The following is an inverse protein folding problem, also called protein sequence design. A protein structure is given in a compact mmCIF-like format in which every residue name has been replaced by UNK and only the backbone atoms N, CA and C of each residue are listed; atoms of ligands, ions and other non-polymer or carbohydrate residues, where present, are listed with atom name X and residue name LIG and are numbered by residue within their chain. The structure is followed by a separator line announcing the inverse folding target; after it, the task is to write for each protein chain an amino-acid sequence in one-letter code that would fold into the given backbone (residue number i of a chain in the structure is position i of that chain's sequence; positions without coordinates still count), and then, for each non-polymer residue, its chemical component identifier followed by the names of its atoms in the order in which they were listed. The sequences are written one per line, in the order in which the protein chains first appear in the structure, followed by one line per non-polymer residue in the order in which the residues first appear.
data_IF_509801496779
#
_entry.id   IF_509801496779
#
_cell.length_a   1.000
_cell.length_b   1.000
_cell.length_c   1.000
_cell.angle_alpha   90.00
_cell.angle_beta   90.00
_cell.angle_gamma   90.00
#
_symmetry.space_group_name_H-M   'P 1'
#
loop_
_entity.id
_entity.type
_entity.pdbx_description
1 polymer ?
#
# COMPACT_ATOMS: atom_id res chain seq x y z
N UNK A 1 4.84 -18.20 -10.82
CA UNK A 1 5.60 -17.08 -10.42
C UNK A 1 5.43 -15.88 -10.75
N UNK A 2 5.23 -14.92 -10.56
CA UNK A 2 4.81 -13.50 -10.83
C UNK A 2 6.04 -13.12 -11.88
N UNK A 3 5.82 -12.46 -12.24
CA UNK A 3 6.89 -12.02 -13.67
C UNK A 3 7.87 -11.16 -13.17
N UNK A 4 9.33 -11.54 -13.25
CA UNK A 4 10.44 -10.82 -12.39
C UNK A 4 10.47 -9.29 -12.92
N UNK A 5 10.25 -8.93 -14.05
CA UNK A 5 9.81 -7.46 -14.54
C UNK A 5 8.45 -6.52 -13.92
N UNK A 6 7.83 -7.28 -14.27
CA UNK A 6 5.87 -6.34 -13.21
C UNK A 6 6.70 -6.72 -11.64
N UNK A 7 7.34 -7.41 -11.08
CA UNK A 7 7.83 -7.38 -9.79
C UNK A 7 8.57 -6.35 -9.24
N UNK A 8 9.52 -6.04 -10.14
CA UNK A 8 10.87 -5.15 -9.93
C UNK A 8 9.84 -4.10 -10.27
N UNK A 9 8.98 -3.51 -11.12
CA UNK A 9 8.16 -2.23 -11.23
C UNK A 9 7.23 -2.06 -10.33
N UNK A 10 7.03 -2.86 -9.72
CA UNK A 10 5.76 -2.98 -8.75
C UNK A 10 6.78 -2.32 -7.47
N UNK A 11 7.69 -3.05 -7.01
CA UNK A 11 8.73 -2.66 -6.23
C UNK A 11 9.29 -1.58 -5.95
N UNK A 12 9.29 -0.99 -7.51
CA UNK A 12 9.84 0.81 -7.62
C UNK A 12 8.47 1.22 -7.57
N UNK A 13 7.53 0.86 -7.91
CA UNK A 13 6.48 1.81 -7.27
C UNK A 13 6.06 1.80 -5.82
N UNK A 14 6.60 0.89 -5.00
CA UNK A 14 6.40 1.13 -3.51
C UNK A 14 7.01 2.04 -2.90
N UNK A 15 8.47 1.51 -3.21
CA UNK A 15 9.47 2.57 -3.19
C UNK A 15 9.46 4.28 -3.05
N UNK A 16 8.26 4.60 -4.36
CA UNK A 16 7.73 5.69 -4.15
C UNK A 16 7.05 6.38 -3.21
N UNK A 17 5.99 5.33 -2.51
CA UNK A 17 4.85 5.25 -1.65
C UNK A 17 5.76 5.32 -0.61
N UNK A 18 6.73 4.91 -0.16
CA UNK A 18 7.08 4.88 1.15
C UNK A 18 8.19 5.53 1.58
N UNK A 19 8.93 6.12 0.76
CA UNK A 19 10.02 6.72 0.73
C UNK A 19 9.67 8.38 -0.19
N UNK A 20 8.79 8.34 -0.36
CA UNK A 20 8.48 9.71 -1.52
C UNK A 20 9.76 11.04 -1.09
N UNK A 21 10.27 11.35 -0.18
CA UNK A 21 11.41 12.32 -0.20
C UNK A 21 12.48 12.13 -0.39
N UNK A 22 13.23 10.71 -0.97
CA UNK A 22 14.12 10.35 -1.65
C UNK A 22 13.88 10.27 -3.17
N UNK A 23 12.96 10.22 -3.26
CA UNK A 23 12.64 10.44 -5.36
C UNK A 23 11.92 12.06 -4.42
N UNK A 24 12.33 13.23 -4.17
CA UNK A 24 12.11 14.58 -4.17
C UNK A 24 10.45 14.39 -4.21
N UNK A 25 9.29 13.49 -4.08
CA UNK A 25 7.72 13.40 -3.96
C UNK A 25 7.68 14.33 -2.77
N UNK A 26 6.33 15.17 -2.76
CA UNK A 26 5.55 15.72 -1.67
C UNK A 26 5.75 14.53 -0.71
N UNK A 27 5.53 14.75 0.60
CA UNK A 27 5.42 14.11 2.08
C UNK A 27 4.68 14.60 3.27
N UNK A 28 3.87 14.34 4.18
CA UNK A 28 3.67 14.89 5.45
C UNK A 28 4.67 16.08 6.13
N UNK A 29 6.06 15.02 6.49
CA UNK A 29 6.96 15.70 7.19
C UNK A 29 7.22 16.77 6.41
N UNK A 30 7.06 16.89 5.27
CA UNK A 30 7.70 18.28 4.85
C UNK A 30 6.88 20.09 5.41
N UNK A 31 7.14 20.47 6.54
CA UNK A 31 7.42 21.60 7.19
C UNK A 31 7.22 22.56 5.67
N UNK A 32 6.06 23.06 4.71
CA UNK A 32 6.30 24.34 3.58
C UNK A 32 5.43 25.12 4.44
N UNK A 33 6.03 26.56 4.50
CA UNK A 33 5.81 27.94 5.65
C UNK A 33 4.54 28.00 4.86
N UNK A 34 3.95 27.79 3.37
CA UNK A 34 2.89 28.34 3.09
C UNK A 34 2.29 26.96 2.64
N UNK A 35 0.59 27.14 2.83
CA UNK A 35 -0.76 26.28 2.88
C UNK A 35 -0.77 25.28 3.86
N UNK A 36 -1.89 25.38 4.59
CA UNK A 36 -2.21 24.88 5.76
C UNK A 36 -3.78 23.97 5.10
N UNK A 37 -3.11 23.71 3.70
CA UNK A 37 -4.12 22.40 2.95
C UNK A 37 -3.84 21.24 3.30
N UNK A 38 -3.79 20.36 3.79
CA UNK A 38 -4.08 19.20 4.41
C UNK A 38 -3.43 17.97 3.26
N UNK A 39 -2.59 18.14 2.14
CA UNK A 39 -2.61 16.92 0.82
C UNK A 39 -2.82 15.62 1.39
N UNK A 40 -4.09 15.37 0.61
CA UNK A 40 -4.49 14.02 0.76
C UNK A 40 -2.98 12.93 0.36
N UNK A 41 -2.88 12.42 1.12
CA UNK A 41 -1.72 11.26 0.87
C UNK A 41 -1.84 9.99 0.87
N UNK A 42 -3.02 9.32 0.69
CA UNK A 42 -3.66 7.98 0.31
C UNK A 42 -3.18 7.68 -0.86
N UNK A 43 -3.92 8.49 -1.69
CA UNK A 43 -3.91 7.75 -3.23
C UNK A 43 -3.19 9.26 -3.55
N UNK A 44 -1.73 8.88 -4.35
CA UNK A 44 -0.41 9.44 -4.52
C UNK A 44 -0.55 9.12 -6.46
N UNK A 45 -1.18 8.06 -6.48
CA UNK A 45 -0.76 7.88 -8.09
C UNK A 45 -0.71 9.01 -9.25
N UNK A 46 -1.62 9.88 -9.34
CA UNK A 46 -1.40 11.01 -10.24
C UNK A 46 -0.26 11.90 -9.67
N UNK A 47 0.30 11.93 -8.73
CA UNK A 47 1.73 12.58 -8.30
C UNK A 47 2.82 11.88 -8.83
N UNK A 48 2.83 10.91 -8.63
CA UNK A 48 3.63 9.92 -8.88
C UNK A 48 3.74 9.80 -10.38
N UNK A 49 2.62 10.00 -11.18
CA UNK A 49 2.64 9.95 -13.02
C UNK A 49 3.11 10.99 -13.26
N UNK A 50 2.43 12.24 -12.75
CA UNK A 50 2.57 13.95 -13.42
C UNK A 50 4.77 13.98 -12.89
N UNK A 51 4.84 13.75 -11.82
CA UNK A 51 6.36 13.90 -11.10
C UNK A 51 6.76 12.83 -11.99
N UNK A 52 6.95 11.80 -12.88
CA UNK A 52 8.30 10.51 -13.12
C UNK A 52 8.20 11.08 -14.54
N UNK A 53 7.74 12.40 -15.25
CA UNK A 53 7.85 12.63 -16.74
C UNK A 53 9.15 13.29 -16.39
N UNK A 54 10.50 13.10 -16.94
CA UNK A 54 10.91 11.63 -17.48
C UNK A 54 11.58 10.97 -16.17
N UNK A 55 11.34 9.67 -16.36
CA UNK A 55 12.08 8.42 -15.96
C UNK A 55 12.48 8.71 -14.77
N UNK A 56 12.20 8.96 -13.28
CA UNK A 56 12.34 9.74 -12.15
C UNK A 56 13.53 8.19 -11.87
N UNK A 57 15.08 8.28 -12.28
CA UNK A 57 16.24 7.09 -11.46
C UNK A 57 15.90 6.53 -10.08
N UNK A 58 15.83 5.18 -10.01
CA UNK A 58 15.82 4.94 -8.49
C UNK A 58 17.04 5.51 -7.83
N UNK A 59 16.99 5.85 -6.35
CA UNK A 59 18.13 6.74 -5.68
C UNK A 59 19.22 5.67 -5.41
N UNK A 60 20.02 5.89 -5.51
CA UNK A 60 21.24 4.96 -5.11
C UNK A 60 20.63 4.43 -3.46
N UNK A 61 20.54 5.02 -2.89
CA UNK A 61 20.34 4.54 -1.47
C UNK A 61 18.84 3.51 -1.08
N UNK A 62 18.25 3.85 -2.19
CA UNK A 62 16.52 3.14 -1.98
C UNK A 62 17.03 1.79 -3.03
N UNK A 63 18.18 1.18 -3.63
CA UNK A 63 18.48 0.20 -4.73
C UNK A 63 18.49 -0.76 -3.48
N UNK A 64 19.04 -0.81 -2.62
CA UNK A 64 19.29 -2.17 -2.13
C UNK A 64 17.85 -2.65 -1.14
N UNK A 65 16.66 -1.57 -1.35
CA UNK A 65 15.64 -2.17 -0.60
C UNK A 65 14.45 -2.20 -1.01
N UNK A 66 14.83 -2.34 -2.57
CA UNK A 66 13.64 -2.78 -4.08
C UNK A 66 13.72 -4.25 -4.18
N UNK A 67 15.06 -4.96 -3.35
CA UNK A 67 14.84 -6.73 -3.56
C UNK A 67 13.84 -6.90 -2.11
N UNK A 68 13.66 -6.02 -1.04
CA UNK A 68 12.81 -6.78 0.09
C UNK A 68 12.08 -6.03 -0.16
N UNK A 69 11.34 -5.03 -0.88
CA UNK A 69 10.00 -4.34 -1.14
C UNK A 69 9.47 -5.42 -2.06
N UNK A 70 10.16 -6.06 -3.34
CA UNK A 70 9.33 -7.15 -3.67
C UNK A 70 9.22 -8.47 -3.20
N UNK A 71 10.24 -9.03 -2.08
CA UNK A 71 9.85 -9.46 -1.07
C UNK A 71 8.46 -9.45 -0.26
N UNK A 72 8.30 -8.21 0.02
CA UNK A 72 7.20 -8.26 0.96
C UNK A 72 5.90 -7.94 0.11
N UNK A 73 6.18 -7.48 -1.37
CA UNK A 73 5.04 -7.29 -1.89
C UNK A 73 4.42 -8.76 -2.53
N UNK A 74 5.04 -9.49 -2.33
CA UNK A 74 4.97 -11.25 -2.83
C UNK A 74 4.49 -11.92 -1.35
N UNK A 75 5.30 -11.47 -0.24
CA UNK A 75 4.46 -11.90 0.70
C UNK A 75 3.13 -11.28 1.10
N UNK A 76 2.57 -10.11 0.87
CA UNK A 76 1.77 -9.93 0.85
C UNK A 76 0.56 -10.90 0.31
N UNK A 77 0.91 -10.70 -1.15
CA UNK A 77 0.13 -11.36 -1.71
C UNK A 77 -0.52 -12.65 -1.15
N UNK A 78 0.33 -13.30 -1.13
CA UNK A 78 -0.19 -15.09 -0.13
C UNK A 78 -0.33 -14.86 0.93
N UNK A 79 -0.76 -13.50 1.51
CA UNK A 79 -1.11 -13.12 2.76
C UNK A 79 -2.70 -14.11 3.11
N UNK A 80 -2.71 -15.12 3.66
CA UNK A 80 -4.36 -15.57 4.08
C UNK A 80 -4.97 -14.56 4.80
N UNK A 81 -5.15 -13.28 4.59
CA UNK A 81 -5.80 -12.17 5.48
C UNK A 81 -7.11 -12.33 6.42
N UNK A 82 -7.80 -13.32 5.15
CA UNK A 82 -9.35 -13.75 6.13
C UNK A 82 -9.46 -15.17 7.36
N UNK A 83 -8.42 -16.27 6.38
CA UNK A 83 -7.83 -16.82 7.49
C UNK A 83 -7.11 -16.71 8.92
N UNK A 84 -6.23 -15.23 8.37
CA UNK A 84 -5.98 -15.02 9.86
C UNK A 84 -6.25 -14.08 10.70
N UNK A 85 -7.58 -13.25 9.80
CA UNK A 85 -8.74 -12.60 11.19
C UNK A 85 -9.58 -13.76 11.49
N UNK A 86 -10.08 -15.15 10.72
CA UNK A 86 -10.25 -15.69 11.70
C UNK A 86 -10.16 -16.69 12.95
N UNK A 87 -8.41 -16.51 12.66
CA UNK A 87 -7.87 -17.22 13.96
C UNK A 87 -7.81 -16.11 14.69
N UNK A 88 -7.32 -15.30 14.56
CA UNK A 88 -7.43 -14.03 15.76
C UNK A 88 -8.64 -13.37 16.40
N UNK A 89 -9.29 -13.39 15.48
CA UNK A 89 -10.91 -12.76 16.15
C UNK A 89 -11.81 -12.83 15.33
N UNK A 90 -12.26 -14.26 15.91
CA UNK A 90 -13.62 -15.23 15.26
C UNK A 90 -14.85 -14.48 15.63
N UNK A 91 -14.83 -13.88 16.76
CA UNK A 91 -16.30 -12.75 17.05
C UNK A 91 -16.42 -11.56 16.47
N UNK A 92 -15.43 -10.97 15.32
CA UNK A 92 -16.06 -10.39 14.72
C UNK A 92 -16.10 -10.47 13.04
N UNK A 93 -15.56 -11.50 12.43
CA UNK A 93 -16.02 -12.21 11.66
C UNK A 93 -17.41 -12.69 11.36
N UNK A 94 -18.72 -11.96 10.99
CA UNK A 94 -19.77 -12.85 11.14
C UNK A 94 -20.15 -13.58 10.35
N UNK A 95 -19.87 -15.05 10.73
CA UNK A 95 -20.66 -16.18 9.71
C UNK A 95 -21.33 -15.76 8.93
N UNK A 96 -21.64 -15.91 7.45
CA UNK A 96 -22.86 -15.83 6.82
C UNK A 96 -24.06 -16.18 7.25
N UNK A 97 -23.82 -17.67 8.10
CA UNK A 97 -24.39 -18.32 8.74
C UNK A 97 -25.71 -17.54 9.78
N UNK A 98 -24.88 -16.52 10.58
CA UNK A 98 -25.39 -15.79 11.99
C UNK A 98 -26.39 -14.49 11.31
N UNK A 99 -26.20 -14.28 10.18
CA UNK A 99 -26.84 -13.20 9.34
C UNK A 99 -28.32 -13.94 8.62
N UNK A 100 -28.21 -15.20 8.60
CA UNK A 100 -29.71 -15.75 8.42
C UNK A 100 -30.67 -15.55 9.52
N UNK A 101 -29.95 -15.82 10.82
CA UNK A 101 -31.11 -15.80 11.87
C UNK A 101 -31.64 -14.41 12.82
N UNK A 102 -30.92 -13.22 12.23
CA UNK A 102 -31.09 -12.69 12.52
C UNK A 102 -32.83 -11.94 11.63
N UNK A 103 -32.85 -11.99 10.60
CA UNK A 103 -34.03 -11.30 10.02
C UNK A 103 -35.43 -11.92 10.53
N UNK A 104 -35.80 -12.93 11.78
CA UNK A 104 -36.53 -13.48 11.59
C UNK A 104 -37.23 -13.49 13.08
N UNK A 105 -36.08 -12.82 14.18
CA UNK A 105 -36.79 -11.91 15.37
C UNK A 105 -36.32 -10.91 16.03
N UNK A 106 -37.25 -9.89 15.26
CA UNK A 106 -37.63 -8.28 15.36
C UNK A 106 -39.22 -8.62 15.13
N UNK A 107 -39.89 -8.30 16.35
CA UNK A 107 -41.16 -8.38 16.69
C UNK A 107 -41.51 -7.14 15.70
#
# INVERSE_FOLDING_TARGET
DPDPRTQAEHARLAAKYIFPRQYGLPNPFQVTKKFNIYRDNIDRQAEIEVWLFPACKTPKRIKNVLSILGQMIWKHSKCGYKPHLDFACPSKVIKQSTLKQRSHTDF
#
